data_IF_162902284543
#
_entry.id   IF_162902284543
#
_cell.length_a   1.000
_cell.length_b   1.000
_cell.length_c   1.000
_cell.angle_alpha   90.00
_cell.angle_beta   90.00
_cell.angle_gamma   90.00
#
_symmetry.space_group_name_H-M   'P 1'
#
loop_
_entity.id
_entity.type
_entity.pdbx_description
1 polymer ?
#
# COMPACT_ATOMS: atom_id res chain seq x y z
N UNK A 1 70.62 -2.40 -4.55
CA UNK A 1 70.37 -3.88 -4.23
C UNK A 1 69.46 -3.96 -3.88
N UNK A 2 68.72 -4.98 -4.91
CA UNK A 2 67.00 -5.11 -4.17
C UNK A 2 66.80 -6.86 -3.75
N UNK A 3 66.67 -6.78 -3.15
CA UNK A 3 66.53 -8.54 -3.09
C UNK A 3 64.68 -8.54 -2.74
N UNK A 4 64.48 -9.59 -4.13
CA UNK A 4 62.86 -9.94 -4.16
C UNK A 4 63.07 -11.20 -3.31
N UNK A 5 61.67 -11.26 -2.65
CA UNK A 5 61.16 -12.21 -1.79
C UNK A 5 60.38 -13.16 -2.78
N UNK A 6 60.06 -14.19 -2.85
CA UNK A 6 59.47 -14.73 -3.52
C UNK A 6 58.70 -15.65 -2.84
N UNK A 7 57.40 -15.74 -2.38
CA UNK A 7 56.60 -16.34 -1.83
C UNK A 7 55.83 -17.61 -2.31
N UNK A 8 56.31 -18.49 -1.93
CA UNK A 8 56.18 -20.08 -2.72
C UNK A 8 54.70 -20.65 -1.96
N UNK A 9 53.76 -20.80 -3.50
CA UNK A 9 52.24 -21.41 -3.15
C UNK A 9 52.15 -22.64 -2.83
N UNK A 10 53.19 -23.12 -2.15
CA UNK A 10 52.60 -25.04 -1.39
C UNK A 10 53.45 -25.22 0.04
N UNK A 11 52.81 -24.46 0.96
CA UNK A 11 52.34 -24.58 2.41
C UNK A 11 51.32 -24.50 3.25
N UNK A 12 50.24 -24.97 2.35
CA UNK A 12 49.13 -24.25 3.47
C UNK A 12 47.87 -25.78 3.15
N UNK A 13 48.72 -26.96 3.45
CA UNK A 13 47.36 -28.10 3.68
C UNK A 13 48.37 -28.84 4.69
N UNK A 14 48.18 -28.73 5.58
CA UNK A 14 47.62 -29.68 6.90
C UNK A 14 48.26 -29.13 8.67
N UNK A 15 46.87 -29.46 8.83
CA UNK A 15 46.67 -28.28 10.14
C UNK A 15 45.49 -28.46 10.50
N UNK A 16 44.97 -29.70 10.97
CA UNK A 16 43.42 -29.77 10.94
C UNK A 16 43.28 -29.38 12.56
N UNK A 17 42.42 -28.17 12.76
CA UNK A 17 41.87 -28.02 14.34
C UNK A 17 40.60 -27.30 13.90
N UNK A 18 40.20 -28.52 14.61
CA UNK A 18 38.48 -29.02 14.78
C UNK A 18 37.87 -28.04 15.48
N UNK A 19 37.56 -26.71 15.23
CA UNK A 19 36.66 -25.71 15.72
C UNK A 19 35.02 -26.13 15.56
N UNK A 20 35.00 -26.60 16.54
CA UNK A 20 33.23 -27.08 17.45
C UNK A 20 32.42 -25.68 16.90
N UNK A 21 31.79 -25.78 16.02
CA UNK A 21 30.81 -24.91 15.41
C UNK A 21 29.62 -24.99 16.56
N UNK A 22 29.15 -24.33 17.26
CA UNK A 22 28.35 -24.25 18.33
C UNK A 22 27.39 -23.57 18.27
N UNK A 23 26.75 -24.49 17.30
CA UNK A 23 25.19 -23.67 17.17
C UNK A 23 24.43 -22.92 18.14
N UNK A 24 24.56 -21.89 18.55
CA UNK A 24 23.66 -20.79 19.07
C UNK A 24 22.37 -20.81 18.65
N UNK A 25 21.69 -22.01 19.41
CA UNK A 25 20.21 -22.35 19.06
C UNK A 25 20.16 -21.53 19.89
N UNK A 26 20.01 -19.81 19.40
CA UNK A 26 18.80 -18.88 20.17
C UNK A 26 17.54 -19.16 20.59
N UNK A 27 17.11 -19.01 21.42
CA UNK A 27 16.16 -19.55 22.23
C UNK A 27 15.17 -18.67 21.31
N UNK A 28 14.38 -19.61 20.53
CA UNK A 28 12.81 -18.91 20.15
C UNK A 28 12.01 -18.59 21.28
N UNK A 29 12.31 -17.35 22.19
CA UNK A 29 11.10 -16.71 22.72
C UNK A 29 9.76 -16.65 21.91
N UNK A 30 9.46 -17.59 21.80
CA UNK A 30 7.08 -17.55 21.65
C UNK A 30 7.06 -16.20 22.54
N UNK A 31 7.04 -15.30 21.81
CA UNK A 31 5.93 -13.86 22.65
C UNK A 31 4.47 -14.28 22.15
N UNK A 32 4.66 -15.46 23.17
CA UNK A 32 2.81 -15.37 23.82
C UNK A 32 2.61 -14.35 24.46
N UNK A 33 1.59 -13.44 23.85
CA UNK A 33 1.32 -12.02 24.57
C UNK A 33 0.20 -12.87 25.28
N UNK A 34 0.50 -12.55 26.65
CA UNK A 34 -0.20 -12.88 28.31
C UNK A 34 -1.90 -12.29 27.21
N UNK A 35 -2.78 -12.87 27.04
CA UNK A 35 -3.83 -12.24 26.91
C UNK A 35 -4.93 -10.97 27.78
N UNK A 36 -4.25 -10.28 28.29
CA UNK A 36 -4.68 -9.35 29.29
C UNK A 36 -5.52 -8.29 28.17
N UNK A 37 -6.34 -8.13 28.58
CA UNK A 37 -7.82 -7.41 27.99
C UNK A 37 -7.21 -5.91 28.00
N UNK A 38 -6.47 -5.65 26.59
CA UNK A 38 -6.38 -4.61 26.59
C UNK A 38 -6.85 -3.05 26.28
N UNK A 39 -6.70 -2.23 27.23
CA UNK A 39 -7.08 -1.21 27.71
C UNK A 39 -8.02 -0.54 26.57
N UNK A 40 -9.46 -0.42 26.29
CA UNK A 40 -10.15 0.18 25.62
C UNK A 40 -9.54 1.67 24.56
N UNK A 41 -9.37 1.52 23.96
CA UNK A 41 -8.70 2.73 23.30
C UNK A 41 -9.77 4.02 23.35
N UNK A 42 -9.23 5.34 24.03
CA UNK A 42 -10.35 6.11 24.55
C UNK A 42 -10.13 6.68 23.07
N UNK A 43 -11.25 7.95 22.48
CA UNK A 43 -11.39 8.55 21.80
C UNK A 43 -9.76 9.92 22.57
N UNK A 44 -9.68 10.84 20.80
CA UNK A 44 -8.98 11.60 21.29
C UNK A 44 -9.46 12.56 21.87
N UNK A 45 -8.87 13.30 23.39
CA UNK A 45 -9.10 14.00 24.32
C UNK A 45 -8.64 15.35 23.72
N UNK A 46 -9.97 16.71 23.55
CA UNK A 46 -9.53 18.00 22.99
C UNK A 46 -9.67 18.02 21.88
N UNK A 47 -9.12 19.03 20.70
CA UNK A 47 -9.23 19.18 18.94
C UNK A 47 -8.70 18.53 18.34
N UNK A 48 -9.80 17.82 17.51
CA UNK A 48 -9.64 16.92 16.45
C UNK A 48 -8.98 17.68 15.56
N UNK A 49 -7.65 17.87 15.50
CA UNK A 49 -6.84 18.56 14.27
C UNK A 49 -5.59 17.77 13.99
N UNK A 50 -4.79 18.02 12.81
CA UNK A 50 -3.94 17.32 12.09
C UNK A 50 -2.83 17.13 13.11
N UNK A 51 -2.31 18.43 14.05
CA UNK A 51 -1.11 18.28 14.74
C UNK A 51 -1.80 17.24 16.07
N UNK A 52 -3.02 17.24 16.65
CA UNK A 52 -3.21 16.40 17.81
C UNK A 52 -3.50 14.85 17.20
N UNK A 53 -3.75 14.81 15.93
CA UNK A 53 -3.78 13.36 15.70
C UNK A 53 -2.31 12.85 15.51
N UNK A 54 -1.79 13.65 14.67
CA UNK A 54 0.18 13.43 13.95
C UNK A 54 0.68 12.73 15.84
N UNK A 55 0.50 13.52 16.48
CA UNK A 55 1.31 13.71 17.89
C UNK A 55 1.11 12.21 18.46
N UNK A 56 -0.82 11.89 18.72
CA UNK A 56 -0.98 10.78 19.13
C UNK A 56 -1.25 9.30 18.60
N UNK A 57 -0.62 9.40 16.99
CA UNK A 57 -0.54 8.15 16.09
C UNK A 57 1.00 8.57 16.46
N UNK A 58 1.47 8.61 16.38
CA UNK A 58 3.22 9.15 17.03
C UNK A 58 3.11 8.57 18.20
N UNK A 59 3.09 8.42 19.65
CA UNK A 59 3.04 7.33 20.40
C UNK A 59 2.10 6.47 20.07
N UNK A 60 1.14 6.29 19.55
CA UNK A 60 0.87 4.86 19.53
C UNK A 60 1.54 3.97 18.57
N UNK A 61 2.41 4.67 17.67
CA UNK A 61 2.79 3.42 16.05
C UNK A 61 4.41 3.54 16.60
N UNK A 62 5.40 4.30 17.48
CA UNK A 62 6.56 3.56 18.51
C UNK A 62 6.46 2.63 18.34
N UNK A 63 7.83 2.20 17.97
CA UNK A 63 8.83 2.27 17.09
C UNK A 63 8.31 1.87 15.78
N UNK A 64 7.52 1.40 15.30
CA UNK A 64 7.24 0.75 13.66
C UNK A 64 6.62 2.54 12.74
N UNK A 65 6.52 3.22 13.74
CA UNK A 65 6.76 4.64 12.86
C UNK A 65 6.48 5.76 13.30
N UNK A 66 7.51 6.66 13.01
CA UNK A 66 7.44 7.57 14.19
C UNK A 66 6.35 8.51 13.53
N UNK A 67 6.10 9.19 12.47
CA UNK A 67 5.22 9.81 12.05
C UNK A 67 5.71 11.13 11.97
N UNK A 68 6.62 11.16 10.50
CA UNK A 68 7.65 12.25 10.23
C UNK A 68 6.74 12.98 9.89
N UNK A 69 7.19 14.61 10.07
CA UNK A 69 6.42 15.31 9.21
C UNK A 69 6.10 15.35 7.78
N UNK A 70 7.07 14.84 7.20
CA UNK A 70 6.98 14.58 5.49
C UNK A 70 7.86 12.75 5.64
N UNK A 71 6.43 12.39 5.26
CA UNK A 71 7.13 10.53 4.51
C UNK A 71 7.99 10.28 3.55
N UNK A 72 8.71 10.43 3.39
CA UNK A 72 10.19 10.35 2.21
C UNK A 72 10.46 9.44 2.30
N UNK A 73 10.48 8.57 3.11
CA UNK A 73 11.38 7.45 3.53
C UNK A 73 12.73 7.58 3.63
N UNK A 74 13.08 8.78 4.58
CA UNK A 74 14.39 9.29 5.07
C UNK A 74 14.33 9.58 6.38
N UNK A 75 13.28 9.16 7.01
CA UNK A 75 13.18 9.24 8.40
C UNK A 75 13.86 7.93 9.23
N UNK A 76 13.84 8.01 10.54
CA UNK A 76 14.07 6.73 11.35
C UNK A 76 13.86 5.39 11.23
N UNK A 77 12.50 5.26 9.95
CA UNK A 77 12.39 3.96 10.03
C UNK A 77 12.65 3.34 8.54
N UNK A 78 13.90 3.66 7.87
CA UNK A 78 14.77 3.42 7.00
C UNK A 78 15.46 1.58 7.89
N UNK A 79 15.02 0.67 6.54
CA UNK A 79 14.96 -0.63 6.70
C UNK A 79 14.10 -1.15 7.31
N UNK A 80 12.50 -0.27 8.44
CA UNK A 80 12.00 -1.32 9.26
C UNK A 80 10.87 -1.54 8.29
N UNK A 81 10.86 -2.91 8.01
CA UNK A 81 10.40 -4.43 8.20
C UNK A 81 10.10 -5.47 8.42
N UNK A 82 9.33 -5.64 9.45
CA UNK A 82 8.24 -5.19 9.45
C UNK A 82 8.13 -3.51 10.26
N UNK A 83 6.90 -3.13 9.87
CA UNK A 83 6.89 -1.49 9.92
C UNK A 83 6.44 -0.86 8.74
N UNK A 84 6.98 0.57 9.02
CA UNK A 84 6.68 1.52 7.72
C UNK A 84 7.61 2.16 7.11
N UNK A 85 8.85 1.43 7.44
CA UNK A 85 10.19 2.02 6.19
C UNK A 85 10.17 1.14 4.87
N UNK A 86 11.21 0.95 4.16
CA UNK A 86 11.36 0.44 3.00
C UNK A 86 12.11 -0.40 3.11
N UNK A 87 12.36 -1.68 2.47
CA UNK A 87 13.59 -2.42 2.03
C UNK A 87 14.79 -2.04 2.47
N UNK A 88 15.82 -2.46 3.21
CA UNK A 88 17.47 -1.96 2.70
C UNK A 88 16.96 -0.62 3.08
N UNK A 89 17.88 0.42 2.46
CA UNK A 89 18.21 1.75 2.97
C UNK A 89 16.93 2.16 2.24
N UNK A 90 15.55 1.61 1.83
CA UNK A 90 14.66 2.41 1.94
C UNK A 90 14.58 2.89 0.38
N UNK A 91 15.39 2.64 -0.42
CA UNK A 91 15.48 3.41 -2.11
C UNK A 91 14.15 3.37 -2.99
N UNK A 92 13.63 2.10 -2.93
CA UNK A 92 12.20 2.03 -3.40
C UNK A 92 11.07 3.23 -2.70
N UNK A 93 11.04 3.36 -1.50
CA UNK A 93 10.18 4.31 -0.88
C UNK A 93 10.76 5.54 -1.13
N UNK A 94 11.81 5.99 -1.40
CA UNK A 94 12.43 7.37 -1.63
C UNK A 94 12.12 7.54 -3.26
N UNK A 95 12.55 6.59 -3.64
CA UNK A 95 12.04 6.87 -5.16
C UNK A 95 10.53 7.09 -5.54
N UNK A 96 9.37 6.48 -4.70
CA UNK A 96 8.24 6.95 -4.34
C UNK A 96 7.85 8.03 -4.09
N UNK A 97 8.51 8.71 -3.64
CA UNK A 97 8.63 10.20 -3.28
C UNK A 97 8.99 11.10 -3.85
N UNK A 98 10.19 11.03 -4.80
CA UNK A 98 10.95 11.36 -5.84
C UNK A 98 10.37 11.87 -6.74
N UNK A 99 9.96 10.66 -7.38
CA UNK A 99 9.35 10.56 -9.04
C UNK A 99 7.83 11.21 -9.03
N UNK A 100 6.97 11.20 -7.48
CA UNK A 100 6.25 11.67 -7.89
C UNK A 100 6.38 13.64 -7.10
N UNK A 101 7.43 13.85 -6.80
CA UNK A 101 7.71 15.51 -6.34
C UNK A 101 8.21 15.92 -8.01
N UNK A 102 9.13 14.77 -8.50
CA UNK A 102 9.52 15.48 -9.90
C UNK A 102 8.26 15.65 -11.15
N UNK A 103 6.65 14.90 -10.75
CA UNK A 103 5.87 15.80 -11.55
C UNK A 103 5.53 16.91 -11.29
N UNK A 104 5.36 18.00 -12.08
CA UNK A 104 4.95 19.43 -11.35
C UNK A 104 3.14 19.39 -12.01
N UNK A 105 2.50 20.21 -11.38
CA UNK A 105 0.65 20.97 -12.15
C UNK A 105 1.00 22.04 -12.76
N UNK A 106 0.61 22.26 -14.02
CA UNK A 106 0.24 22.84 -14.83
C UNK A 106 -0.93 24.20 -14.79
N UNK A 107 -0.21 25.14 -13.83
CA UNK A 107 -1.23 26.34 -13.82
C UNK A 107 -1.81 27.05 -14.70
N UNK A 108 -3.47 26.65 -14.61
CA UNK A 108 -4.14 27.23 -15.76
C UNK A 108 -5.17 28.22 -15.12
N UNK A 109 -5.32 28.95 -15.27
CA UNK A 109 -6.17 30.26 -14.53
C UNK A 109 -7.48 31.28 -15.17
N UNK A 110 -7.16 30.83 -16.92
CA UNK A 110 -8.72 31.21 -17.83
C UNK A 110 -9.18 30.02 -18.14
N UNK A 111 -10.29 30.17 -17.76
CA UNK A 111 -11.00 29.02 -17.48
C UNK A 111 -12.50 29.46 -16.55
N UNK A 112 -13.89 28.67 -16.95
CA UNK A 112 -14.99 28.52 -16.12
C UNK A 112 -14.90 28.08 -14.89
N UNK A 113 -14.07 27.17 -14.63
CA UNK A 113 -13.68 26.35 -13.03
C UNK A 113 -14.37 26.89 -12.21
N UNK A 114 -15.20 26.45 -11.15
CA UNK A 114 -15.38 27.09 -10.20
C UNK A 114 -15.87 26.18 -8.59
N UNK A 115 -16.39 24.95 -9.24
CA UNK A 115 -16.85 24.23 -8.38
C UNK A 115 -16.93 22.62 -8.79
N UNK A 116 -15.50 21.77 -8.96
CA UNK A 116 -15.25 20.79 -9.52
C UNK A 116 -16.13 19.25 -9.05
N UNK A 117 -16.17 18.63 -10.02
CA UNK A 117 -16.82 17.17 -9.14
C UNK A 117 -15.73 15.99 -9.20
N UNK A 118 -15.54 15.90 -8.11
CA UNK A 118 -14.02 15.16 -7.40
C UNK A 118 -15.02 13.44 -7.28
N UNK A 119 -16.20 13.80 -7.73
CA UNK A 119 -16.47 11.85 -7.27
C UNK A 119 -16.35 11.13 -8.57
N UNK A 120 -16.27 10.00 -8.42
CA UNK A 120 -15.86 8.85 -8.99
C UNK A 120 -17.14 7.33 -9.64
N UNK A 121 -17.50 6.53 -10.17
CA UNK A 121 -17.57 5.56 -10.24
C UNK A 121 -16.27 4.37 -9.94
N UNK A 122 -16.65 3.90 -9.00
CA UNK A 122 -15.63 2.74 -8.41
C UNK A 122 -16.56 1.34 -8.68
N UNK A 123 -16.34 0.56 -10.07
CA UNK A 123 -17.19 -1.00 -9.95
C UNK A 123 -18.18 -0.92 -9.37
N UNK A 124 -19.22 0.42 -9.95
CA UNK A 124 -20.87 0.43 -10.05
C UNK A 124 -21.18 0.89 -8.29
N UNK A 125 -20.02 1.38 -7.21
CA UNK A 125 -19.99 1.82 -6.28
C UNK A 125 -19.06 3.75 -6.58
N UNK A 126 -20.61 4.83 -6.50
CA UNK A 126 -20.21 5.84 -6.21
C UNK A 126 -19.14 6.40 -5.12
N UNK A 127 -18.03 7.01 -5.38
CA UNK A 127 -17.23 7.48 -4.02
C UNK A 127 -16.97 8.79 -4.52
N UNK A 128 -16.76 9.68 -3.44
CA UNK A 128 -16.72 10.76 -3.35
C UNK A 128 -15.06 11.91 -4.01
N UNK A 129 -14.43 11.02 -4.47
CA UNK A 129 -13.25 11.28 -4.90
C UNK A 129 -12.24 10.43 -5.28
N UNK A 130 -11.45 10.26 -6.34
CA UNK A 130 -10.44 8.88 -6.60
C UNK A 130 -9.62 8.59 -5.78
N UNK A 131 -9.74 8.62 -4.08
CA UNK A 131 -8.36 7.90 -3.28
C UNK A 131 -9.12 7.18 -2.40
N UNK A 132 -8.86 5.85 -2.37
CA UNK A 132 -9.28 5.22 -1.18
C UNK A 132 -8.27 4.46 -0.42
N UNK A 133 -8.78 3.77 0.52
CA UNK A 133 -7.27 3.25 1.33
C UNK A 133 -6.76 2.10 1.12
N UNK A 134 -5.64 1.87 0.79
CA UNK A 134 -4.80 0.87 1.20
C UNK A 134 -4.84 -0.32 1.56
N UNK A 135 -5.02 -1.58 1.24
CA UNK A 135 -5.52 -2.66 2.43
C UNK A 135 -3.72 -2.76 2.69
N UNK A 136 -4.24 -2.88 4.22
CA UNK A 136 -2.98 -2.83 5.00
C UNK A 136 -3.45 -3.67 6.35
N UNK A 137 -2.82 -4.25 6.67
CA UNK A 137 -3.18 -5.44 7.50
C UNK A 137 -1.48 -5.73 8.80
N UNK A 138 -1.46 -6.68 9.72
CA UNK A 138 -0.79 -6.17 10.85
C UNK A 138 -0.38 -5.55 11.65
N UNK A 139 -1.46 -5.40 12.05
CA UNK A 139 -1.64 -4.00 13.34
C UNK A 139 -0.25 -4.57 14.44
N UNK A 140 -0.54 -5.90 15.20
CA UNK A 140 0.71 -6.26 15.89
C UNK A 140 1.68 -6.36 15.51
N UNK A 141 1.93 -6.59 14.56
CA UNK A 141 3.78 -6.57 14.06
C UNK A 141 4.36 -5.19 13.17
N UNK A 142 3.24 -5.18 12.17
CA UNK A 142 3.41 -3.82 11.37
C UNK A 142 2.99 -2.19 12.08
N UNK A 143 2.00 -2.11 12.95
CA UNK A 143 1.15 -0.83 13.28
C UNK A 143 1.90 -0.91 14.65
N UNK A 144 2.68 -1.87 15.57
CA UNK A 144 2.87 -1.23 16.76
C UNK A 144 2.08 -1.93 17.84
N UNK A 145 0.91 -2.32 17.80
CA UNK A 145 0.11 -3.50 18.39
C UNK A 145 -1.02 -2.87 19.68
N UNK A 146 -1.42 -1.56 19.22
CA UNK A 146 -2.16 -0.67 20.15
C UNK A 146 -3.53 -0.49 19.38
N UNK A 147 -3.65 -0.96 18.97
CA UNK A 147 -5.21 -1.19 17.84
C UNK A 147 -5.29 -2.91 17.92
N UNK A 148 -6.53 -3.32 18.28
CA UNK A 148 -6.68 -4.65 17.29
C UNK A 148 -7.16 -4.68 16.09
N UNK A 149 -7.38 -5.48 14.99
CA UNK A 149 -7.45 -5.72 13.72
C UNK A 149 -9.08 -5.27 14.04
N UNK A 150 -9.95 -5.74 14.39
CA UNK A 150 -11.44 -4.55 14.46
C UNK A 150 -11.49 -3.53 14.87
N UNK A 151 -10.63 -2.65 15.51
CA UNK A 151 -10.09 -1.38 15.91
C UNK A 151 -10.15 -0.99 14.96
N UNK A 152 -9.02 -1.23 14.28
CA UNK A 152 -8.23 -0.61 13.25
C UNK A 152 -9.22 -0.80 12.36
N UNK A 153 -10.06 -1.92 11.46
CA UNK A 153 -10.90 -2.01 10.51
C UNK A 153 -12.16 -0.74 10.67
N UNK A 154 -12.65 -1.07 12.18
CA UNK A 154 -13.68 -0.05 12.24
C UNK A 154 -12.93 1.34 11.54
N UNK A 155 -11.93 2.18 12.14
CA UNK A 155 -11.42 3.41 11.94
C UNK A 155 -11.24 3.68 10.90
N UNK A 156 -10.43 2.73 9.88
CA UNK A 156 -10.43 3.05 8.81
C UNK A 156 -11.33 2.80 7.95
N UNK A 157 -12.41 1.97 7.70
CA UNK A 157 -13.63 1.77 7.16
C UNK A 157 -14.42 2.62 7.43
N UNK A 158 -14.87 3.16 8.44
CA UNK A 158 -15.76 4.10 9.56
C UNK A 158 -15.62 5.47 8.48
N UNK A 159 -14.27 5.82 8.82
CA UNK A 159 -13.66 7.07 8.86
C UNK A 159 -13.80 7.41 6.69
N UNK A 160 -13.50 6.63 5.91
CA UNK A 160 -13.89 6.17 5.02
C UNK A 160 -14.95 6.61 4.56
N UNK A 161 -16.21 5.84 5.26
CA UNK A 161 -17.13 5.88 4.73
C UNK A 161 -18.10 7.41 5.26
N UNK A 162 -17.41 7.74 6.35
CA UNK A 162 -18.20 9.20 6.83
C UNK A 162 -17.41 9.96 5.66
N UNK A 163 -16.32 9.52 4.79
CA UNK A 163 -15.89 10.99 3.90
C UNK A 163 -16.56 10.62 2.29
N UNK A 164 -16.98 9.50 2.96
CA UNK A 164 -17.46 9.30 0.89
C UNK A 164 -16.99 8.45 -0.13
N UNK A 165 -16.11 8.17 0.75
CA UNK A 165 -14.47 6.92 0.15
C UNK A 165 -14.67 5.69 0.73
N UNK A 166 -13.81 4.53 0.37
CA UNK A 166 -13.68 3.15 0.69
C UNK A 166 -12.32 2.79 1.92
N UNK A 167 -12.89 2.02 2.22
CA UNK A 167 -11.93 1.69 3.42
C UNK A 167 -11.35 0.41 2.81
N UNK A 168 -10.63 -0.21 3.68
CA UNK A 168 -9.84 -1.62 3.46
C UNK A 168 -9.61 -2.77 4.38
N UNK A 169 -9.99 -4.21 3.85
CA UNK A 169 -9.62 -4.92 4.69
C UNK A 169 -8.20 -5.47 3.91
N UNK A 170 -7.38 -6.28 4.79
CA UNK A 170 -6.10 -7.14 4.45
C UNK A 170 -6.10 -7.83 5.18
N UNK A 171 -5.86 -9.16 3.94
CA UNK A 171 -5.23 -10.44 4.67
C UNK A 171 -3.51 -10.45 5.05
N UNK A 172 -3.35 -10.44 5.94
CA UNK A 172 -1.85 -10.02 6.67
C UNK A 172 -1.24 -11.70 6.55
N UNK A 173 -0.12 -11.04 5.89
CA UNK A 173 0.79 -12.99 5.89
C UNK A 173 0.95 -13.27 6.95
N UNK A 174 1.07 -12.52 8.04
CA UNK A 174 1.61 -13.14 9.34
C UNK A 174 0.30 -13.25 10.05
N UNK A 175 -0.86 -13.18 9.54
CA UNK A 175 -1.91 -13.02 10.14
C UNK A 175 -2.87 -14.73 9.81
N UNK A 176 -2.95 -15.28 11.27
CA UNK A 176 -3.68 -16.41 10.82
C UNK A 176 -5.60 -16.22 10.21
N UNK A 177 -6.12 -16.92 9.49
CA UNK A 177 -7.60 -16.97 9.07
C UNK A 177 -8.27 -16.06 9.81
N UNK A 178 -8.32 -16.50 11.06
CA UNK A 178 -9.67 -15.83 12.04
C UNK A 178 -9.78 -14.41 12.10
N UNK A 179 -7.92 -13.95 12.14
CA UNK A 179 -8.24 -12.90 11.88
C UNK A 179 -8.49 -11.54 10.94
N UNK A 180 -8.49 -12.28 10.19
CA UNK A 180 -9.08 -11.80 8.43
C UNK A 180 -10.37 -11.63 8.45
N UNK A 181 -10.89 -13.18 8.88
CA UNK A 181 -12.22 -13.62 9.32
C UNK A 181 -13.21 -11.99 10.19
N UNK A 182 -12.23 -12.06 11.18
CA UNK A 182 -12.64 -10.49 12.32
C UNK A 182 -12.67 -9.32 10.89
N UNK A 183 -11.83 -9.02 10.67
CA UNK A 183 -11.95 -7.94 9.64
C UNK A 183 -13.04 -7.85 8.84
N UNK A 184 -13.26 -8.93 8.40
CA UNK A 184 -14.69 -9.03 6.79
C UNK A 184 -16.09 -9.01 8.15
N UNK A 185 -16.13 -9.97 9.10
CA UNK A 185 -16.95 -9.80 9.57
C UNK A 185 -17.39 -8.38 10.56
N UNK A 186 -16.13 -7.45 10.50
CA UNK A 186 -16.11 -6.05 11.50
C UNK A 186 -16.90 -5.76 10.01
N UNK A 187 -16.53 -5.48 8.85
CA UNK A 187 -17.06 -4.90 7.62
C UNK A 187 -18.56 -5.31 7.75
N UNK A 188 -19.16 -6.22 7.26
CA UNK A 188 -20.34 -6.52 7.39
C UNK A 188 -21.42 -6.36 8.50
N UNK A 189 -20.85 -6.35 9.75
CA UNK A 189 -21.72 -5.80 10.72
C UNK A 189 -21.71 -4.69 11.19
N UNK A 190 -21.12 -3.67 10.57
CA UNK A 190 -21.15 -2.23 10.33
C UNK A 190 -21.81 -1.67 9.43
N UNK A 191 -21.99 -2.31 8.24
CA UNK A 191 -22.24 -1.71 6.90
C UNK A 191 -21.62 -1.11 5.75
N UNK A 192 -20.11 -0.97 6.80
CA UNK A 192 -19.49 -0.32 5.30
C UNK A 192 -18.85 -1.12 4.01
N UNK A 193 -18.53 -0.38 3.39
CA UNK A 193 -17.90 -0.54 1.95
C UNK A 193 -16.57 -0.26 2.11
N UNK A 194 -15.81 -1.60 1.63
CA UNK A 194 -14.47 -1.58 1.23
C UNK A 194 -14.07 -2.56 0.12
N UNK A 195 -12.33 -2.23 0.03
CA UNK A 195 -12.03 -3.32 -1.15
C UNK A 195 -11.20 -4.35 -0.16
N UNK A 196 -11.22 -5.39 -0.65
CA UNK A 196 -10.23 -6.38 0.22
C UNK A 196 -8.68 -6.75 -0.46
N UNK A 197 -8.05 -6.87 0.23
CA UNK A 197 -5.99 -7.07 -0.12
C UNK A 197 -5.96 -8.41 -0.18
N UNK A 198 -5.82 -9.46 -0.88
CA UNK A 198 -5.13 -10.73 -0.41
C UNK A 198 -3.87 -11.35 -0.59
N UNK A 199 -3.35 -11.89 -0.06
CA UNK A 199 -1.79 -12.37 -0.13
C UNK A 199 -1.84 -13.34 -1.59
N UNK A 200 -0.15 -13.24 -2.14
CA UNK A 200 -0.43 -14.37 -3.22
C UNK A 200 0.21 -15.97 -2.64
N UNK A 201 -1.76 -16.35 -1.87
CA UNK A 201 -1.06 -17.63 -0.93
C UNK A 201 -1.14 -18.74 -2.38
N UNK A 202 -1.33 -20.07 -2.13
CA UNK A 202 -1.92 -20.72 -3.25
C UNK A 202 -3.28 -20.36 -3.69
N UNK A 203 -3.33 -20.86 -5.06
CA UNK A 203 -5.22 -20.40 -5.67
C UNK A 203 -6.42 -21.01 -4.78
N UNK A 204 -6.10 -22.39 -4.47
CA UNK A 204 -7.20 -22.88 -3.30
C UNK A 204 -7.63 -21.84 -2.23
N UNK A 205 -6.34 -20.97 -1.79
CA UNK A 205 -6.35 -20.45 -0.48
C UNK A 205 -6.66 -19.11 -0.76
N UNK A 206 -6.82 -18.41 -1.94
CA UNK A 206 -6.84 -17.28 -2.33
C UNK A 206 -8.42 -17.09 -2.20
N UNK A 207 -8.51 -18.38 -3.12
CA UNK A 207 -10.16 -18.33 -3.73
C UNK A 207 -11.09 -18.56 -2.04
N UNK A 208 -10.75 -19.19 -1.50
CA UNK A 208 -11.93 -19.68 -0.15
C UNK A 208 -12.00 -17.81 0.45
N UNK A 209 -10.66 -17.00 0.49
CA UNK A 209 -10.97 -15.89 1.11
C UNK A 209 -11.49 -15.36 0.54
N UNK A 210 -11.53 -15.18 -1.24
CA UNK A 210 -12.62 -14.54 -2.49
C UNK A 210 -14.00 -14.16 -1.88
N UNK A 211 -14.67 -15.78 -1.76
CA UNK A 211 -15.79 -15.89 -1.01
C UNK A 211 -16.23 -15.46 0.02
N UNK A 212 -15.25 -15.61 0.87
CA UNK A 212 -15.08 -14.64 2.34
C UNK A 212 -15.49 -13.87 2.21
N UNK A 213 -14.94 -12.79 1.33
CA UNK A 213 -14.89 -11.36 1.08
C UNK A 213 -16.29 -11.05 0.35
N UNK A 214 -16.87 -11.51 -0.76
CA UNK A 214 -18.04 -11.54 -1.37
C UNK A 214 -19.38 -11.92 -0.26
N UNK A 215 -19.16 -12.51 0.51
CA UNK A 215 -20.45 -12.37 1.38
C UNK A 215 -20.36 -11.43 2.75
N UNK A 216 -19.23 -10.80 2.83
CA UNK A 216 -18.99 -9.69 3.38
C UNK A 216 -19.23 -8.45 2.42
N UNK A 217 -19.79 -8.63 1.94
CA UNK A 217 -20.14 -7.43 0.56
C UNK A 217 -19.17 -5.86 0.27
N UNK A 218 -17.83 -7.00 0.18
CA UNK A 218 -17.13 -6.09 -0.52
C UNK A 218 -17.07 -6.10 -1.93
N UNK A 219 -16.27 -4.25 -2.17
CA UNK A 219 -16.89 -3.84 -3.55
C UNK A 219 -15.52 -4.27 -4.91
N UNK A 220 -14.50 -4.82 -4.69
CA UNK A 220 -13.47 -5.40 -5.55
C UNK A 220 -12.67 -6.09 -4.42
N UNK A 221 -11.54 -6.48 -5.36
CA UNK A 221 -10.38 -7.77 -4.47
C UNK A 221 -9.24 -6.89 -4.77
N UNK A 222 -8.16 -6.97 -3.90
CA UNK A 222 -6.69 -7.06 -5.21
C UNK A 222 -5.97 -8.04 -4.84
N UNK A 223 -5.00 -8.74 -5.46
CA UNK A 223 -3.60 -9.28 -5.01
C UNK A 223 -2.71 -8.74 -5.36
N UNK A 224 -1.83 -8.97 -3.98
CA UNK A 224 -0.21 -8.56 -4.01
C UNK A 224 0.39 -9.24 -4.48
N UNK A 225 0.27 -9.90 -5.98
CA UNK A 225 1.61 -10.40 -6.69
C UNK A 225 2.74 -9.96 -5.62
N UNK A 226 3.42 -8.95 -5.79
CA UNK A 226 4.34 -8.41 -4.87
C UNK A 226 5.21 -9.17 -3.63
N UNK A 227 4.06 -9.55 -2.85
CA UNK A 227 4.27 -9.72 -1.74
C UNK A 227 5.19 -11.63 -1.47
N UNK A 228 5.31 -12.15 -3.19
CA UNK A 228 5.74 -13.74 -3.07
C UNK A 228 6.88 -13.07 -2.53
N UNK A 229 8.24 -12.20 -2.87
CA UNK A 229 9.43 -12.38 -2.09
C UNK A 229 9.43 -12.50 -0.26
N UNK A 230 7.99 -12.29 0.02
CA UNK A 230 8.39 -12.92 1.71
C UNK A 230 8.33 -14.16 1.91
N UNK A 231 8.43 -14.86 1.00
CA UNK A 231 8.12 -16.61 1.63
C UNK A 231 8.75 -16.66 2.33
N UNK A 232 10.00 -16.18 2.84
CA UNK A 232 11.23 -16.92 3.84
C UNK A 232 10.49 -16.18 5.35
N UNK A 233 9.49 -15.08 5.07
CA UNK A 233 9.28 -14.40 6.23
C UNK A 233 7.64 -14.89 6.63
N UNK A 234 6.61 -15.68 5.60
CA UNK A 234 5.99 -16.36 6.40
C UNK A 234 5.73 -17.24 7.50
N UNK A 235 5.04 -16.85 8.25
CA UNK A 235 5.15 -17.92 9.62
C UNK A 235 4.70 -19.53 9.35
N UNK A 236 5.11 -20.42 9.60
CA UNK A 236 4.52 -21.77 9.50
C UNK A 236 3.32 -22.21 8.71
N UNK A 237 2.78 -22.55 7.70
CA UNK A 237 1.85 -22.52 7.17
C UNK A 237 0.97 -21.84 6.26
N UNK A 238 1.82 -20.54 6.17
CA UNK A 238 1.46 -19.24 5.33
C UNK A 238 2.22 -19.40 4.20
N UNK A 239 2.20 -19.81 3.68
CA UNK A 239 3.22 -20.39 1.86
C UNK A 239 2.61 -18.77 1.11
N UNK A 240 3.12 -18.36 0.82
CA UNK A 240 3.27 -17.18 -0.64
C UNK A 240 3.89 -17.43 -1.72
N UNK A 241 3.56 -17.18 -2.95
CA UNK A 241 4.20 -17.65 -4.14
C UNK A 241 4.02 -16.33 -5.19
N UNK A 242 4.96 -16.68 -6.33
CA UNK A 242 4.96 -15.85 -7.40
C UNK A 242 3.91 -17.03 -8.32
N UNK A 243 2.94 -15.89 -9.38
CA UNK A 243 1.86 -16.30 -9.65
C UNK A 243 2.22 -16.51 -11.39
N UNK A 244 1.60 -17.36 -11.98
CA UNK A 244 2.00 -18.19 -13.20
C UNK A 244 1.01 -17.50 -13.92
N UNK A 245 0.92 -17.15 -14.82
CA UNK A 245 0.02 -16.94 -16.48
C UNK A 245 -1.38 -17.48 -16.09
N UNK A 246 -1.01 -18.76 -15.94
CA UNK A 246 -2.64 -19.40 -15.88
C UNK A 246 -2.89 -19.42 -14.49
N UNK A 247 -2.31 -19.34 -13.43
CA UNK A 247 -2.84 -18.98 -12.40
C UNK A 247 -3.78 -17.90 -12.02
N UNK A 248 -3.17 -17.00 -12.80
CA UNK A 248 -3.79 -15.45 -13.27
C UNK A 248 -5.01 -16.14 -13.76
N UNK A 249 -5.26 -16.37 -14.91
CA UNK A 249 -6.57 -16.46 -15.48
C UNK A 249 -7.41 -17.53 -14.54
N UNK A 250 -6.95 -18.64 -13.67
CA UNK A 250 -7.74 -19.34 -12.65
C UNK A 250 -8.14 -18.44 -11.69
N UNK A 251 -7.70 -17.34 -11.20
CA UNK A 251 -8.15 -16.53 -9.94
C UNK A 251 -9.27 -15.85 -10.60
N UNK A 252 -8.94 -15.14 -11.81
CA UNK A 252 -9.89 -14.23 -12.69
C UNK A 252 -11.12 -14.72 -12.79
N UNK A 253 -11.19 -16.08 -13.89
CA UNK A 253 -12.61 -17.20 -13.64
C UNK A 253 -13.11 -17.74 -12.62
N UNK A 254 -12.16 -17.58 -11.41
CA UNK A 254 -12.64 -17.94 -9.99
C UNK A 254 -13.60 -16.63 -9.17
N UNK A 255 -12.73 -15.56 -9.41
CA UNK A 255 -13.41 -14.46 -8.73
C UNK A 255 -14.75 -14.02 -8.99
N UNK A 256 -15.67 -13.83 -7.53
CA UNK A 256 -16.71 -13.35 -7.80
C UNK A 256 -16.92 -12.20 -7.81
N UNK A 257 -16.09 -11.09 -7.96
CA UNK A 257 -15.89 -9.63 -7.97
C UNK A 257 -15.31 -9.24 -8.24
N UNK A 258 -14.79 -7.57 -9.14
CA UNK A 258 -13.61 -7.05 -9.81
C UNK A 258 -12.31 -7.47 -9.38
N UNK A 259 -11.78 -8.32 -9.88
CA UNK A 259 -10.31 -8.77 -9.10
C UNK A 259 -9.28 -7.68 -10.03
N UNK A 260 -8.14 -7.08 -9.14
CA UNK A 260 -7.18 -6.49 -9.62
C UNK A 260 -5.52 -6.59 -9.02
N UNK A 261 -4.82 -7.28 -9.82
CA UNK A 261 -3.23 -7.47 -9.55
C UNK A 261 -2.50 -6.27 -9.27
N UNK A 262 -2.14 -6.17 -7.92
CA UNK A 262 -1.50 -5.30 -7.44
C UNK A 262 0.10 -6.10 -7.09
N UNK A 263 1.07 -4.82 -7.37
CA UNK A 263 2.74 -5.06 -7.50
C UNK A 263 3.34 -4.66 -9.03
N UNK A 264 2.30 -4.18 -10.01
CA UNK A 264 2.86 -4.55 -11.40
C UNK A 264 3.27 -3.30 -11.06
N UNK A 265 4.98 -3.24 -12.01
CA UNK A 265 5.88 -2.24 -12.18
C UNK A 265 6.19 -1.94 -13.75
N UNK A 266 5.78 -2.84 -14.43
CA UNK A 266 6.74 -3.03 -15.84
C UNK A 266 5.09 -3.14 -16.78
N UNK A 267 5.36 -2.39 -18.46
CA UNK A 267 4.69 -2.48 -19.22
C UNK A 267 3.75 -4.44 -19.84
N UNK A 268 5.24 -5.00 -19.77
CA UNK A 268 4.67 -6.48 -19.81
C UNK A 268 3.87 -6.97 -19.50
N UNK A 269 4.43 -7.37 -17.58
CA UNK A 269 3.60 -7.70 -16.97
C UNK A 269 1.95 -6.99 -16.57
N UNK A 270 1.85 -6.27 -16.92
CA UNK A 270 0.27 -5.46 -17.49
C UNK A 270 -0.02 -5.83 -17.89
N UNK A 271 0.59 -5.85 -19.34
CA UNK A 271 -0.09 -6.69 -20.43
C UNK A 271 -0.38 -8.16 -19.93
N UNK A 272 0.17 -8.99 -19.28
CA UNK A 272 -0.38 -10.34 -19.01
C UNK A 272 -1.51 -10.57 -18.09
N UNK A 273 -1.26 -9.38 -17.09
CA UNK A 273 -2.66 -8.91 -16.29
C UNK A 273 -4.10 -9.05 -17.23
N UNK A 274 -3.91 -7.56 -18.30
CA UNK A 274 -4.86 -7.95 -19.37
C UNK A 274 -5.72 -8.77 -19.78
N UNK A 275 -4.75 -9.83 -20.39
CA UNK A 275 -4.64 -10.89 -20.99
C UNK A 275 -5.03 -12.32 -20.43
N UNK A 276 -5.00 -12.15 -19.03
CA UNK A 276 -6.01 -12.83 -17.81
C UNK A 276 -7.19 -12.54 -18.14
N UNK A 277 -7.43 -11.35 -18.21
CA UNK A 277 -8.72 -11.51 -18.21
C UNK A 277 -9.07 -10.58 -16.36
N UNK A 278 -7.98 -9.42 -16.24
CA UNK A 278 -7.96 -9.14 -14.62
C UNK A 278 -8.81 -7.61 -15.34
N UNK A 279 -9.65 -7.36 -13.96
CA UNK A 279 -10.64 -6.07 -14.17
C UNK A 279 -9.61 -4.80 -14.30
N UNK A 280 -8.65 -4.88 -13.08
CA UNK A 280 -7.72 -3.91 -13.10
C UNK A 280 -6.44 -4.33 -12.52
N UNK A 281 -5.08 -3.56 -12.77
CA UNK A 281 -3.90 -3.06 -11.65
C UNK A 281 -3.98 -2.77 -10.79
N UNK A 282 -3.01 -2.54 -10.19
CA UNK A 282 -2.87 -1.22 -9.11
C UNK A 282 -0.90 -1.52 -9.18
N UNK A 283 -0.81 -0.27 -10.18
CA UNK A 283 0.77 0.00 -10.33
C UNK A 283 1.28 0.45 -8.61
N UNK A 284 2.29 -0.10 -7.93
CA UNK A 284 2.44 -0.60 -6.90
C UNK A 284 3.90 -1.29 -6.74
N UNK A 285 4.83 -0.07 -6.20
CA UNK A 285 6.04 -1.25 -5.33
C UNK A 285 5.58 -1.69 -3.79
N UNK A 286 4.78 -1.27 -3.04
CA UNK A 286 4.10 -1.75 -1.96
C UNK A 286 4.78 -0.83 -1.15
N UNK A 287 5.19 0.29 -1.74
CA UNK A 287 5.81 1.05 -0.94
C UNK A 287 6.87 1.13 -0.16
N UNK A 288 8.12 0.31 -1.29
CA UNK A 288 9.56 -0.28 -1.59
C UNK A 288 9.44 -0.86 -0.38
N UNK A 289 8.71 -1.81 0.24
CA UNK A 289 8.10 -2.62 1.34
C UNK A 289 8.77 -4.51 0.93
N UNK A 290 9.08 -4.29 -0.54
CA UNK A 290 8.68 -6.46 -0.92
C UNK A 290 10.52 -5.86 -1.73
N UNK A 291 10.69 -5.52 -2.25
CA UNK A 291 11.94 -5.26 -3.48
C UNK A 291 12.75 -4.14 -3.07
N UNK A 292 13.93 -3.94 -2.88
CA UNK A 292 14.63 -2.60 -2.08
C UNK A 292 15.08 -2.11 -3.84
N UNK A 293 15.46 -1.07 -3.42
CA UNK A 293 15.92 -0.34 -5.27
C UNK A 293 15.07 -0.14 -6.28
N UNK A 294 13.41 -0.60 -6.41
CA UNK A 294 12.74 -0.17 -6.91
C UNK A 294 12.67 1.15 -7.24
N UNK A 295 12.56 1.64 -8.79
CA UNK A 295 11.62 2.46 -9.03
C UNK A 295 10.86 2.98 -8.61
N UNK A 296 9.80 4.57 -8.42
CA UNK A 296 9.16 4.54 -7.89
C UNK A 296 7.76 4.83 -9.43
N UNK A 297 6.66 4.67 -8.20
CA UNK A 297 5.73 4.06 -9.28
C UNK A 297 5.28 5.76 -10.47
N UNK A 298 5.33 6.79 -9.88
CA UNK A 298 4.83 8.05 -10.37
C UNK A 298 6.12 7.78 -12.27
N UNK A 299 6.96 7.45 -11.82
CA UNK A 299 8.33 7.02 -12.95
C UNK A 299 7.68 5.86 -14.23
N UNK A 300 7.07 4.78 -13.62
CA UNK A 300 6.60 3.78 -14.69
C UNK A 300 5.16 4.06 -14.75
N UNK A 301 4.61 4.36 -14.31
CA UNK A 301 3.07 5.11 -14.85
C UNK A 301 2.39 5.07 -16.31
N UNK A 302 3.40 6.15 -16.74
CA UNK A 302 2.84 6.60 -18.24
C UNK A 302 2.78 5.62 -19.14
N UNK A 303 4.30 4.45 -18.99
CA UNK A 303 4.25 3.44 -19.79
C UNK A 303 3.43 2.54 -19.80
N UNK A 304 3.15 2.30 -18.46
CA UNK A 304 2.03 1.04 -18.30
C UNK A 304 0.71 1.47 -18.50
N UNK A 305 0.25 2.82 -18.71
CA UNK A 305 -1.19 3.01 -18.96
C UNK A 305 -0.68 3.22 -20.35
N UNK A 306 -0.01 3.46 -21.22
CA UNK A 306 0.14 3.53 -22.43
C UNK A 306 -0.30 2.22 -23.08
N UNK A 307 0.46 1.19 -22.38
CA UNK A 307 0.53 -0.26 -22.82
C UNK A 307 -0.77 -0.57 -22.58
N UNK A 308 -1.64 -0.30 -21.37
CA UNK A 308 -2.86 -1.13 -20.78
C UNK A 308 -3.60 -0.21 -21.97
N UNK A 309 -3.65 0.58 -22.38
CA UNK A 309 -4.43 2.10 -23.04
C UNK A 309 -6.10 1.68 -22.91
N UNK A 310 -6.20 2.07 -21.64
CA UNK A 310 -8.15 1.37 -21.13
C UNK A 310 -8.73 0.43 -21.23
N UNK A 311 -8.01 -0.66 -21.62
CA UNK A 311 -8.14 -2.23 -21.57
C UNK A 311 -8.69 -2.79 -19.74
N UNK A 312 -8.01 -2.46 -18.82
CA UNK A 312 -8.70 -2.69 -17.64
C UNK A 312 -8.40 -1.04 -17.05
N UNK A 313 -8.96 -1.07 -15.56
CA UNK A 313 -8.72 -0.22 -14.46
C UNK A 313 -7.66 0.30 -14.12
N UNK A 314 -6.78 0.68 -13.84
CA UNK A 314 -5.49 1.42 -13.61
C UNK A 314 -5.47 2.40 -11.79
N UNK A 315 -5.22 1.10 -11.19
CA UNK A 315 -4.99 1.94 -9.42
C UNK A 315 -3.33 2.30 -9.31
N UNK A 316 -3.15 3.14 -8.52
CA UNK A 316 -1.70 3.67 -8.57
C UNK A 316 -1.77 3.84 -7.04
N UNK A 317 -0.67 3.50 -5.99
CA UNK A 317 -0.07 3.98 -4.68
C UNK A 317 1.35 4.50 -5.12
N UNK A 318 2.02 4.48 -3.99
CA UNK A 318 3.01 5.67 -3.64
C UNK A 318 3.57 6.99 -2.82
N UNK A 319 3.09 7.21 -2.09
CA UNK A 319 3.16 8.43 -0.91
C UNK A 319 2.56 9.66 -0.96
N UNK A 320 1.09 8.46 -1.46
CA UNK A 320 0.14 10.03 -1.76
C UNK A 320 -0.24 10.64 -0.57
N UNK A 321 -0.09 11.54 -0.10
CA UNK A 321 -0.44 13.03 1.03
C UNK A 321 -1.57 13.71 1.02
N UNK A 322 -1.55 14.00 -0.49
CA UNK A 322 -2.08 15.52 -0.50
C UNK A 322 -2.93 15.25 -2.14
N UNK A 323 -4.05 15.98 -1.71
CA UNK A 323 -5.36 15.87 -3.42
C UNK A 323 -4.31 16.37 -4.49
N UNK A 324 -3.27 17.04 -4.33
CA UNK A 324 -2.24 17.07 -5.62
C UNK A 324 -1.53 16.31 -5.97
N UNK A 325 -1.15 15.46 -4.89
CA UNK A 325 -0.28 13.84 -5.06
C UNK A 325 -1.44 13.01 -6.17
N UNK A 326 -2.71 13.52 -5.62
CA UNK A 326 -3.89 12.15 -6.49
C UNK A 326 -4.10 13.22 -7.89
N UNK A 327 -3.95 14.21 -7.89
CA UNK A 327 -4.22 14.79 -9.60
C UNK A 327 -3.25 14.29 -10.53
N UNK A 328 -2.11 14.61 -9.93
CA UNK A 328 -0.71 13.78 -10.74
C UNK A 328 -0.59 12.32 -11.02
N UNK A 329 -1.26 11.43 -9.90
CA UNK A 329 -1.48 10.43 -10.73
C UNK A 329 -2.71 9.92 -11.95
N UNK A 330 -3.79 10.73 -11.29
CA UNK A 330 -4.64 10.61 -12.58
C UNK A 330 -4.28 11.23 -13.85
N UNK A 331 -3.32 12.21 -14.19
CA UNK A 331 -2.99 12.81 -14.92
C UNK A 331 -2.10 12.11 -15.65
N UNK A 332 -1.47 11.10 -15.19
CA UNK A 332 0.14 9.96 -15.44
C UNK A 332 -0.74 9.03 -16.22
N UNK A 333 -2.45 9.01 -15.82
CA UNK A 333 -2.98 7.75 -16.78
C UNK A 333 -3.33 6.82 -15.24
N UNK A 334 -3.57 7.10 -14.26
CA UNK A 334 -4.46 6.33 -13.45
C UNK A 334 -5.64 6.53 -13.66
N UNK A 335 -6.72 6.03 -12.56
CA UNK A 335 -7.97 6.26 -12.50
C UNK A 335 -8.57 6.38 -10.85
N UNK A 336 -7.61 5.55 -10.18
CA UNK A 336 -7.66 6.16 -8.42
C UNK A 336 -6.38 6.03 -7.99
N UNK A 337 -6.64 6.21 -6.79
CA UNK A 337 -5.20 5.96 -5.70
C UNK A 337 -5.50 4.70 -4.49
N UNK A 338 -4.56 4.74 -3.95
CA UNK A 338 -4.62 4.07 -2.53
C UNK A 338 -3.20 4.62 -1.77
N UNK A 339 -4.26 5.11 -0.37
CA UNK A 339 -3.57 6.10 0.30
C UNK A 339 -3.47 4.63 1.69
N UNK A 340 -2.20 4.40 1.92
CA UNK A 340 -1.55 3.47 2.84
C UNK A 340 -1.31 3.97 4.13
N UNK A 341 -0.05 4.32 4.40
CA UNK A 341 0.65 5.00 5.91
C UNK A 341 -0.14 6.38 6.15
N UNK A 342 -0.62 7.24 5.38
CA UNK A 342 -1.22 8.18 6.25
C UNK A 342 -2.88 8.32 6.63
N UNK A 343 -3.38 7.53 6.46
CA UNK A 343 -4.51 6.55 6.41
C UNK A 343 -4.84 6.09 7.95
N UNK A 344 -3.62 4.63 8.17
CA UNK A 344 -3.23 4.26 9.08
C UNK A 344 -2.51 5.46 10.47
N UNK A 345 -1.94 6.20 9.80
CA UNK A 345 -1.56 7.64 11.02
C UNK A 345 -2.92 7.92 11.59
N UNK A 346 -3.81 8.01 10.62
CA UNK A 346 -4.74 8.98 10.97
C UNK A 346 -6.17 7.98 12.17
N UNK A 347 -5.93 7.07 11.37
CA UNK A 347 -6.83 5.58 12.12
C UNK A 347 -6.17 5.54 13.58
N UNK A 348 -4.64 5.82 14.10
CA UNK A 348 -4.25 5.45 14.91
C UNK A 348 -4.38 7.05 15.77
N UNK A 349 -4.25 7.72 14.97
CA UNK A 349 -4.67 9.12 15.72
C UNK A 349 -5.67 9.69 15.77
N UNK A 350 -6.86 9.10 15.29
CA UNK A 350 -8.08 9.78 15.49
C UNK A 350 -9.40 8.82 15.37
N UNK A 351 -8.76 7.31 15.27
CA UNK A 351 -10.19 6.83 14.62
C UNK A 351 -10.52 6.78 13.75
N UNK A 352 -11.87 6.45 13.73
CA UNK A 352 -12.77 7.20 12.38
C UNK A 352 -12.60 8.47 11.93
N UNK A 353 -12.71 9.23 13.11
CA UNK A 353 -12.76 11.08 12.83
C UNK A 353 -11.81 10.90 12.05
N UNK A 354 -10.46 10.96 12.38
CA UNK A 354 -9.40 11.19 12.16
C UNK A 354 -8.69 10.04 10.30
N UNK A 355 -9.22 9.48 10.88
CA UNK A 355 -9.23 9.21 9.21
C UNK A 355 -10.57 9.93 8.09
N UNK A 356 -11.81 10.43 8.53
CA UNK A 356 -12.49 10.95 7.65
C UNK A 356 -12.35 12.10 7.65
N UNK A 357 -11.49 12.83 8.52
CA UNK A 357 -10.81 14.46 8.90
C UNK A 357 -9.80 14.31 7.49
N UNK A 358 -8.44 13.67 7.82
CA UNK A 358 -7.73 13.29 6.70
C UNK A 358 -8.15 12.90 4.89
N UNK A 359 -9.36 11.74 4.86
CA UNK A 359 -9.44 11.80 3.59
C UNK A 359 -10.08 13.13 3.29
N UNK A 360 -11.09 13.85 4.12
CA UNK A 360 -11.42 14.95 3.66
C UNK A 360 -10.90 16.51 3.55
N UNK A 361 -9.61 16.46 3.61
CA UNK A 361 -8.41 16.67 3.88
C UNK A 361 -8.00 17.01 1.75
N UNK A 362 -7.56 15.70 1.60
CA UNK A 362 -7.22 15.31 0.32
C UNK A 362 -8.33 15.70 -0.66
N UNK A 363 -9.68 14.99 -0.36
CA UNK A 363 -10.73 15.65 -1.51
C UNK A 363 -10.48 17.44 -1.59
N UNK A 364 -10.64 18.03 0.08
CA UNK A 364 -10.54 19.39 -0.56
C UNK A 364 -9.23 19.69 -1.54
N UNK A 365 -7.91 19.64 -1.36
CA UNK A 365 -6.59 19.58 -1.45
C UNK A 365 -7.20 19.41 -2.76
N UNK A 366 -7.73 18.18 -3.71
CA UNK A 366 -8.01 17.94 -5.24
C UNK A 366 -8.62 19.10 -5.82
N UNK A 367 -10.07 19.24 -5.21
CA UNK A 367 -11.10 20.43 -5.66
C UNK A 367 -10.23 21.27 -5.67
N UNK A 368 -9.38 22.07 -4.94
CA UNK A 368 -8.81 23.28 -5.36
C UNK A 368 -7.53 23.07 -6.26
N UNK A 369 -7.01 21.79 -6.64
CA UNK A 369 -6.07 21.40 -7.59
C UNK A 369 -6.51 21.65 -8.85
N UNK A 370 -7.76 20.84 -9.17
CA UNK A 370 -8.73 20.56 -10.21
C UNK A 370 -9.32 22.38 -10.87
N UNK A 371 -9.51 23.31 -9.70
CA UNK A 371 -9.80 24.28 -10.24
C UNK A 371 -8.20 25.29 -10.58
N UNK A 372 -7.22 25.16 -10.31
CA UNK A 372 -6.21 25.57 -10.54
C UNK A 372 -5.24 25.28 -11.88
N UNK A 373 -5.68 23.94 -12.14
CA UNK A 373 -5.38 23.47 -13.45
C UNK A 373 -6.66 23.28 -14.51
N UNK A 374 -7.61 23.81 -14.00
CA UNK A 374 -9.06 24.19 -15.32
C UNK A 374 -9.67 22.46 -15.39
N UNK A 375 -9.63 21.28 -14.46
CA UNK A 375 -10.52 20.29 -14.84
C UNK A 375 -12.10 20.45 -13.93
N UNK A 376 -13.25 20.44 -14.71
CA UNK A 376 -14.55 20.37 -13.92
C UNK A 376 -14.66 19.15 -13.33
N UNK A 377 -14.47 18.00 -13.54
CA UNK A 377 -14.24 16.45 -13.36
C UNK A 377 -13.24 15.93 -13.47
N UNK A 378 -13.31 14.59 -12.64
CA UNK A 378 -11.90 14.25 -12.85
C UNK A 378 -11.52 13.16 -14.12
N UNK A 379 -12.84 12.99 -14.88
CA UNK A 379 -12.44 12.86 -16.85
C UNK A 379 -12.11 14.03 -17.27
N UNK A 380 -11.76 15.08 -16.70
CA UNK A 380 -11.12 15.96 -17.53
C UNK A 380 -9.69 16.00 -17.44
N UNK A 381 -8.99 15.45 -16.40
CA UNK A 381 -8.12 15.69 -15.77
C UNK A 381 -6.78 14.83 -16.77
N UNK A 382 -6.15 14.93 -17.22
CA UNK A 382 -4.70 14.75 -18.45
C UNK A 382 -3.59 14.94 -18.17
N UNK A 383 -2.64 14.67 -19.07
CA UNK A 383 -1.29 14.95 -18.93
C UNK A 383 -0.97 16.46 -19.77
N UNK A 384 -1.65 16.86 -20.39
CA UNK A 384 -1.31 18.37 -20.43
C UNK A 384 -1.28 19.45 -19.15
N UNK A 385 -2.14 18.70 -17.96
CA UNK A 385 -2.30 19.50 -16.69
C UNK A 385 -0.94 19.22 -16.24
N UNK A 386 0.25 19.23 -16.33
CA UNK A 386 1.45 18.31 -15.73
C UNK A 386 2.40 18.34 -16.55
N UNK A 387 3.75 18.77 -16.31
CA UNK A 387 5.05 18.71 -16.81
C UNK A 387 5.54 17.43 -15.84
N UNK A 388 6.27 16.16 -17.01
CA UNK A 388 6.28 15.11 -16.65
C UNK A 388 7.84 15.16 -17.09
N UNK A 389 8.77 14.03 -16.14
CA UNK A 389 10.16 14.24 -16.81
C UNK A 389 10.31 13.35 -18.01
N UNK A 390 11.23 13.86 -19.37
CA UNK A 390 11.25 12.91 -20.50
C UNK A 390 11.64 11.87 -20.49
N UNK A 391 12.42 11.22 -19.12
CA UNK A 391 12.53 9.88 -18.96
C UNK A 391 11.21 8.77 -18.50
N UNK A 392 10.22 9.33 -18.14
CA UNK A 392 9.16 8.21 -17.77
C UNK A 392 8.48 8.59 -19.26
N UNK A 393 8.61 9.07 -20.27
CA UNK A 393 7.90 8.40 -21.34
C UNK A 393 8.95 7.60 -22.07
N UNK A 394 9.96 7.20 -21.97
CA UNK A 394 10.70 7.04 -22.32
C UNK A 394 10.78 5.36 -22.17
#
# INVERSE_FOLDING_TARGET
>A
MSKQVLLDRRGFLRGGASVAMAAVLGSSETFAAEAGEKPKIRPLEGKMDYESIRKRAREMMMPRCYVCPECNGRGPCVGQVPGFGGMGASRGFQANYDSLAAVQLNSRVIHGVHVPDTSIDFFGTKISMPAVAAPTGGTTYNMGGKLTEKEFVTAICGGCTKAGTLGAVADGIGDPLPVFEEGLQTLKSLGYKAIVGLKPRLNKDIIERMKLAEQAGVVALTIDLDSAGRAARATKGQTVEPKTFEQLKELVSASPLPLLFKGIMTPDEAELCVQAGAAGIVVSNHGGRTLADTPGTAAVLPRIADKVNGRCYIMVDGTVARGTDVEKYLALGAQCTLVGRHFVRAAHGGLEDGVALFANKIKSELAVAMVLTGAQRISDINRKMIVIPPEYLA
#
